data_IF_666860912471
#
_entry.id   IF_666860912471
#
_cell.length_a   1.000
_cell.length_b   1.000
_cell.length_c   1.000
_cell.angle_alpha   90.00
_cell.angle_beta   90.00
_cell.angle_gamma   90.00
#
_symmetry.space_group_name_H-M   'P 1'
#
loop_
_entity.id
_entity.type
_entity.pdbx_description
1 polymer ?
#
# COMPACT_ATOMS: atom_id res chain seq x y z
N UNK A 1 -8.93 43.22 4.37
CA UNK A 1 -9.52 42.14 5.11
C UNK A 1 -9.49 40.66 4.46
N UNK A 2 -9.23 40.33 4.85
CA UNK A 2 -8.54 38.84 4.60
C UNK A 2 -10.13 38.11 4.59
N UNK A 3 -10.44 37.37 3.72
CA UNK A 3 -11.72 36.13 3.54
C UNK A 3 -11.23 35.13 3.64
N UNK A 4 -11.12 34.15 4.74
CA UNK A 4 -11.35 32.66 5.36
C UNK A 4 -12.44 32.08 4.50
N UNK A 5 -12.12 31.49 3.12
CA UNK A 5 -13.28 30.55 3.07
C UNK A 5 -13.54 29.29 3.83
N UNK A 6 -14.43 29.12 4.09
CA UNK A 6 -14.95 28.14 4.83
C UNK A 6 -15.70 26.45 3.69
N UNK A 7 -14.79 25.61 3.61
CA UNK A 7 -15.02 24.40 3.17
C UNK A 7 -16.22 23.70 3.68
N UNK A 8 -17.52 24.17 2.95
CA UNK A 8 -18.91 22.86 3.95
C UNK A 8 -18.28 21.66 2.95
N UNK A 9 -19.38 20.73 3.34
CA UNK A 9 -19.61 19.19 3.58
C UNK A 9 -20.63 18.66 2.26
N UNK A 10 -20.01 17.59 1.66
CA UNK A 10 -21.60 16.70 1.15
C UNK A 10 -20.97 15.86 1.08
N UNK A 11 -22.16 14.84 1.27
CA UNK A 11 -22.50 13.13 1.42
C UNK A 11 -22.37 12.39 0.23
N UNK A 12 -22.51 11.22 0.06
CA UNK A 12 -22.83 10.22 -0.79
C UNK A 12 -22.08 8.62 -0.48
N UNK A 13 -23.15 8.26 0.55
CA UNK A 13 -22.46 6.21 0.74
C UNK A 13 -22.99 5.78 -0.20
N UNK A 14 -22.96 4.93 -1.47
CA UNK A 14 -23.44 4.08 -2.35
C UNK A 14 -23.11 2.96 -2.23
N UNK A 15 -23.75 1.53 -1.88
CA UNK A 15 -23.39 0.43 -1.50
C UNK A 15 -23.27 -0.62 -2.51
N UNK A 16 -22.70 -0.03 -4.02
CA UNK A 16 -23.13 -0.84 -5.28
C UNK A 16 -21.36 -1.61 -5.79
N UNK A 17 -20.05 -1.47 -4.88
CA UNK A 17 -18.94 -1.75 -5.36
C UNK A 17 -18.66 -3.17 -5.13
N UNK A 18 -19.37 -3.81 -4.05
CA UNK A 18 -18.65 -5.57 -3.84
C UNK A 18 -18.19 -6.16 -5.01
N UNK A 19 -19.59 -6.10 -6.27
CA UNK A 19 -19.14 -7.36 -7.01
C UNK A 19 -18.19 -7.24 -7.62
N UNK A 20 -17.93 -5.76 -8.49
CA UNK A 20 -16.93 -5.72 -9.56
C UNK A 20 -15.25 -6.00 -8.86
N UNK A 21 -15.13 -5.41 -7.48
CA UNK A 21 -14.08 -6.13 -6.76
C UNK A 21 -13.87 -7.83 -7.00
N UNK A 22 -14.36 -8.56 -6.64
CA UNK A 22 -14.74 -9.98 -6.87
C UNK A 22 -14.06 -10.79 -7.69
N UNK A 23 -14.35 -9.85 -9.21
CA UNK A 23 -14.19 -10.47 -10.58
C UNK A 23 -12.78 -10.24 -10.81
N UNK A 24 -12.31 -9.09 -10.33
CA UNK A 24 -10.60 -8.74 -10.63
C UNK A 24 -9.63 -9.13 -9.42
N UNK A 25 -10.31 -10.08 -8.41
CA UNK A 25 -9.32 -11.45 -7.74
C UNK A 25 -9.50 -12.05 -8.34
N UNK A 26 -10.60 -12.44 -8.73
CA UNK A 26 -10.24 -14.18 -9.64
C UNK A 26 -9.78 -14.25 -11.04
N UNK A 27 -9.72 -13.06 -11.39
CA UNK A 27 -8.51 -12.97 -12.78
C UNK A 27 -7.71 -13.11 -12.25
N UNK A 28 -7.04 -12.38 -11.46
CA UNK A 28 -5.40 -12.57 -10.63
C UNK A 28 -5.17 -13.78 -9.83
N UNK A 29 -6.38 -14.75 -9.47
CA UNK A 29 -6.30 -15.64 -8.89
C UNK A 29 -5.59 -16.96 -9.77
N UNK A 30 -5.55 -16.89 -11.20
CA UNK A 30 -5.68 -17.80 -11.79
C UNK A 30 -4.51 -17.94 -12.51
N UNK A 31 -3.46 -17.15 -12.37
CA UNK A 31 -2.27 -16.60 -13.02
C UNK A 31 -1.26 -16.84 -12.45
N UNK A 32 -1.04 -16.33 -11.00
CA UNK A 32 0.09 -16.10 -10.06
C UNK A 32 1.10 -17.59 -8.99
N UNK A 33 0.54 -18.63 -9.72
CA UNK A 33 1.06 -19.93 -9.49
C UNK A 33 1.45 -20.87 -10.34
N UNK A 34 2.43 -20.75 -10.89
CA UNK A 34 3.19 -21.48 -11.92
C UNK A 34 4.18 -22.97 -10.74
N UNK A 35 3.72 -23.96 -11.15
CA UNK A 35 4.46 -24.74 -10.28
C UNK A 35 6.30 -24.97 -10.85
N UNK A 36 7.00 -24.61 -10.80
CA UNK A 36 8.18 -24.38 -11.12
C UNK A 36 8.73 -25.98 -10.56
N UNK A 37 9.39 -26.92 -11.57
CA UNK A 37 10.10 -28.26 -10.46
C UNK A 37 11.59 -27.58 -10.03
N UNK A 38 12.14 -27.83 -8.85
CA UNK A 38 12.84 -27.51 -8.21
C UNK A 38 14.23 -27.56 -8.98
N UNK A 39 14.60 -26.73 -9.54
CA UNK A 39 16.32 -26.86 -9.78
C UNK A 39 17.23 -26.95 -8.45
N UNK A 40 17.83 -27.57 -8.25
CA UNK A 40 18.88 -28.09 -6.95
C UNK A 40 19.77 -26.62 -7.79
N UNK A 41 20.39 -26.11 -7.50
CA UNK A 41 21.84 -24.76 -7.37
C UNK A 41 22.55 -25.08 -6.54
N UNK A 42 23.55 -25.81 -7.01
CA UNK A 42 24.87 -25.83 -5.91
C UNK A 42 25.62 -24.40 -5.80
N UNK A 43 26.28 -24.46 -4.99
CA UNK A 43 26.30 -23.60 -3.92
C UNK A 43 27.75 -22.73 -4.16
N UNK A 44 27.94 -21.51 -4.28
CA UNK A 44 29.34 -20.23 -4.47
C UNK A 44 28.92 -19.01 -2.99
N UNK A 45 29.13 -19.40 -2.02
CA UNK A 45 30.17 -18.17 -1.53
C UNK A 45 29.00 -16.99 -1.01
N UNK A 46 28.04 -16.31 0.16
CA UNK A 46 27.96 -15.68 1.16
C UNK A 46 27.02 -15.80 1.91
N UNK A 47 26.97 -16.32 3.05
CA UNK A 47 26.03 -16.68 4.02
C UNK A 47 24.55 -16.11 4.09
N UNK A 48 23.82 -16.00 3.34
CA UNK A 48 22.20 -15.66 3.33
C UNK A 48 22.02 -16.74 3.96
N UNK A 49 21.55 -17.02 5.02
CA UNK A 49 20.53 -18.49 5.85
C UNK A 49 18.73 -18.01 5.24
N UNK A 50 19.18 -18.94 3.92
CA UNK A 50 17.55 -19.30 3.24
C UNK A 50 16.81 -20.64 3.97
N UNK A 51 16.48 -19.55 5.21
CA UNK A 51 15.71 -20.14 6.25
C UNK A 51 14.17 -20.34 4.95
N UNK A 52 13.80 -21.42 4.78
CA UNK A 52 13.03 -21.91 3.80
C UNK A 52 11.37 -22.51 4.89
N UNK A 53 11.05 -20.88 4.75
CA UNK A 53 9.42 -21.29 5.76
C UNK A 53 8.42 -21.65 4.78
N UNK A 54 8.40 -23.22 4.58
CA UNK A 54 7.79 -24.23 3.75
C UNK A 54 6.80 -24.17 3.70
N UNK A 55 6.19 -23.06 5.02
CA UNK A 55 4.42 -23.34 5.54
C UNK A 55 3.82 -21.96 5.55
N UNK A 56 3.63 -21.10 4.09
CA UNK A 56 3.04 -19.63 4.57
C UNK A 56 1.52 -20.00 3.56
N UNK A 57 0.34 -19.42 4.40
CA UNK A 57 -0.59 -19.39 3.48
C UNK A 57 -1.16 -18.18 2.30
N UNK A 58 -1.16 -19.23 1.66
CA UNK A 58 -1.24 -18.86 0.13
C UNK A 58 -2.61 -18.49 -0.08
N UNK A 59 -3.95 -18.52 0.45
CA UNK A 59 -5.31 -17.72 0.74
C UNK A 59 -5.27 -16.31 1.33
N UNK A 60 -4.15 -16.52 2.21
CA UNK A 60 -3.83 -14.92 2.83
C UNK A 60 -3.02 -14.41 2.15
N UNK A 61 -1.52 -15.09 1.24
CA UNK A 61 -0.60 -14.44 0.80
C UNK A 61 -1.68 -13.52 -0.48
N UNK A 62 -2.62 -14.42 -1.51
CA UNK A 62 -3.36 -13.96 -2.45
C UNK A 62 -4.06 -13.20 -2.31
N UNK A 63 -4.66 -12.84 -1.06
CA UNK A 63 -5.17 -11.85 -0.55
C UNK A 63 -4.84 -10.02 -0.37
N UNK A 64 -3.58 -10.42 0.07
CA UNK A 64 -2.41 -9.74 0.70
C UNK A 64 -1.40 -8.44 -0.44
N UNK A 65 -1.09 -9.96 -1.34
CA UNK A 65 -0.42 -8.54 -2.29
C UNK A 65 -1.31 -8.02 -2.78
N UNK A 66 -2.44 -8.14 -3.55
CA UNK A 66 -3.19 -7.76 -4.32
C UNK A 66 -3.60 -5.94 -3.26
N UNK A 67 -3.96 -6.23 -1.87
CA UNK A 67 -3.77 -5.04 -1.30
C UNK A 67 -2.78 -3.92 -1.04
N UNK A 68 -1.48 -5.11 -0.87
CA UNK A 68 -0.46 -3.76 -1.16
C UNK A 68 -0.30 -3.11 -2.30
N UNK A 69 -0.10 -3.67 -3.66
CA UNK A 69 -0.30 -3.33 -4.68
C UNK A 69 -1.13 -2.11 -4.95
N UNK A 70 -2.44 -2.41 -4.36
CA UNK A 70 -3.38 -1.32 -4.53
C UNK A 70 -3.02 0.12 -3.99
N UNK A 71 -2.24 -0.28 -2.74
CA UNK A 71 -2.05 1.24 -2.03
C UNK A 71 -1.06 1.78 -2.01
N UNK A 72 0.02 0.80 -3.29
CA UNK A 72 1.13 1.68 -4.09
C UNK A 72 0.49 2.29 -5.19
N UNK A 73 -0.75 2.15 -5.77
CA UNK A 73 -1.38 2.42 -6.86
C UNK A 73 -2.03 3.62 -5.91
N UNK A 74 -2.49 4.02 -5.25
CA UNK A 74 -2.99 4.94 -4.72
C UNK A 74 -1.92 5.95 -4.25
N UNK A 75 -0.84 6.00 -3.75
CA UNK A 75 0.00 6.31 -3.46
C UNK A 75 0.96 7.50 -4.31
N UNK A 76 1.13 6.42 -5.56
CA UNK A 76 1.38 7.09 -6.95
C UNK A 76 0.43 7.75 -7.44
N UNK A 77 -0.68 7.85 -7.78
CA UNK A 77 -1.92 8.68 -8.25
C UNK A 77 -2.30 9.86 -7.54
N UNK A 78 -2.12 9.71 -5.89
CA UNK A 78 -2.18 10.76 -5.10
C UNK A 78 -1.01 12.15 -5.62
N UNK A 79 0.34 11.64 -5.31
CA UNK A 79 1.67 12.45 -5.98
C UNK A 79 1.85 12.78 -7.07
N UNK A 80 0.93 12.24 -8.09
CA UNK A 80 1.49 12.66 -9.28
C UNK A 80 0.32 13.74 -9.55
N UNK A 81 -1.26 13.70 -9.10
CA UNK A 81 -2.08 14.54 -9.29
C UNK A 81 -1.92 15.88 -8.49
N UNK A 82 -1.59 15.68 -7.06
CA UNK A 82 -1.46 16.89 -6.30
C UNK A 82 -0.22 17.64 -6.89
N UNK A 83 1.20 16.92 -7.19
CA UNK A 83 2.39 17.85 -8.32
C UNK A 83 1.28 18.41 -9.30
N UNK A 84 0.62 17.57 -10.09
CA UNK A 84 0.10 18.90 -11.16
C UNK A 84 -0.48 19.49 -10.84
N UNK A 85 -1.76 19.58 -9.47
CA UNK A 85 -2.78 20.36 -8.89
C UNK A 85 -1.87 21.66 -8.31
N UNK A 86 -1.02 21.60 -8.12
CA UNK A 86 0.05 22.69 -7.22
C UNK A 86 1.09 23.45 -8.05
N UNK A 87 1.16 22.60 -8.85
CA UNK A 87 1.92 23.36 -10.37
C UNK A 87 1.02 24.27 -11.19
N UNK A 88 0.20 23.94 -11.40
CA UNK A 88 -0.85 24.77 -12.01
C UNK A 88 -1.72 26.14 -11.16
N UNK A 89 -1.59 25.51 -9.92
CA UNK A 89 -2.02 26.53 -8.99
C UNK A 89 -4.04 26.48 -9.23
N UNK A 90 -4.35 25.18 -9.45
CA UNK A 90 -5.35 25.20 -9.74
C UNK A 90 -6.63 24.95 -8.46
N UNK A 91 -7.76 25.46 -8.01
CA UNK A 91 -8.54 25.65 -7.23
C UNK A 91 -10.05 25.46 -7.93
N UNK A 92 -10.43 23.71 -8.38
CA UNK A 92 -11.10 23.24 -7.96
C UNK A 92 -11.31 22.38 -7.11
N UNK A 93 -12.60 21.81 -7.04
CA UNK A 93 -13.47 21.05 -6.01
C UNK A 93 -12.81 19.82 -6.40
N UNK A 94 -13.75 19.52 -7.77
CA UNK A 94 -13.42 18.04 -8.40
C UNK A 94 -11.63 17.66 -8.13
N UNK A 95 -11.00 17.99 -8.64
CA UNK A 95 -9.26 17.58 -8.17
C UNK A 95 -8.73 17.19 -6.92
N UNK A 96 -9.47 18.64 -6.44
CA UNK A 96 -9.49 18.44 -4.27
C UNK A 96 -9.52 16.90 -4.06
N UNK A 97 -11.09 16.71 -3.85
CA UNK A 97 -11.82 15.87 -3.88
C UNK A 97 -11.30 14.42 -4.50
N UNK A 98 -10.78 14.45 -5.30
CA UNK A 98 -10.06 13.23 -6.37
C UNK A 98 -9.06 12.95 -5.62
N UNK A 99 -7.62 13.52 -5.46
CA UNK A 99 -6.78 13.50 -4.90
C UNK A 99 -6.80 13.21 -3.50
N UNK A 100 -7.72 14.05 -2.56
CA UNK A 100 -8.39 14.03 -1.21
C UNK A 100 -8.48 11.70 -1.50
N UNK A 101 -9.15 11.66 -1.65
CA UNK A 101 -9.99 10.22 -2.20
C UNK A 101 -8.64 9.42 -2.22
N UNK A 102 -7.68 9.58 -3.12
CA UNK A 102 -6.67 8.58 -2.96
C UNK A 102 -5.59 8.44 -1.99
N UNK A 103 -5.17 9.54 -1.19
CA UNK A 103 -4.68 9.51 -0.11
C UNK A 103 -5.41 8.77 0.76
N UNK A 104 -7.09 8.99 0.92
CA UNK A 104 -7.42 8.30 2.07
C UNK A 104 -7.55 6.73 2.18
N UNK A 105 -7.74 6.19 0.17
CA UNK A 105 -7.71 4.74 0.32
C UNK A 105 -5.98 4.54 0.14
N UNK A 106 -5.30 5.16 0.01
CA UNK A 106 -3.92 4.56 0.79
C UNK A 106 -3.77 4.28 2.28
N UNK A 107 -3.93 4.62 2.72
CA UNK A 107 -4.08 4.78 4.30
C UNK A 107 -4.80 4.00 4.61
N UNK A 108 -6.11 3.42 4.07
CA UNK A 108 -6.90 2.19 4.24
C UNK A 108 -6.05 1.39 3.99
N UNK A 109 -5.81 1.07 2.58
CA UNK A 109 -5.03 -0.33 2.28
C UNK A 109 -3.89 -0.61 2.48
N UNK A 110 -2.55 0.69 3.01
CA UNK A 110 -1.50 0.03 4.03
C UNK A 110 -1.99 -0.27 5.51
N UNK A 111 -3.13 0.29 6.03
CA UNK A 111 -4.00 -0.34 7.01
C UNK A 111 -4.35 -1.69 7.35
N UNK A 112 -4.70 -1.82 6.08
CA UNK A 112 -5.36 -3.73 6.62
C UNK A 112 -4.28 -4.61 6.67
N UNK A 113 -3.05 -4.23 5.62
CA UNK A 113 -1.69 -5.05 5.67
C UNK A 113 -1.27 -4.83 7.12
N UNK A 114 -0.76 -3.68 7.46
CA UNK A 114 0.22 -3.40 8.55
C UNK A 114 -0.33 -2.34 9.63
N UNK A 115 -1.61 -2.02 9.48
CA UNK A 115 -2.17 -1.44 11.08
C UNK A 115 -3.11 -2.23 11.50
N UNK A 116 -3.90 -3.23 11.09
CA UNK A 116 -4.91 -3.37 11.56
C UNK A 116 -4.56 -4.92 12.30
N UNK A 117 -3.69 -5.05 13.45
CA UNK A 117 -3.28 -6.32 14.19
C UNK A 117 -4.24 -6.65 14.99
N UNK A 118 -4.09 -7.75 14.99
CA UNK A 118 -5.48 -8.72 15.54
C UNK A 118 -6.01 -9.46 14.67
N UNK A 119 -7.48 -9.62 14.56
CA UNK A 119 -8.30 -10.36 14.08
C UNK A 119 -8.40 -9.85 12.87
N UNK A 120 -7.74 -8.94 11.50
CA UNK A 120 -8.50 -8.58 10.67
C UNK A 120 -7.24 -9.39 9.82
N UNK A 121 -7.78 -10.61 9.14
CA UNK A 121 -7.37 -11.88 8.27
C UNK A 121 -5.99 -11.76 7.30
N UNK A 122 -6.48 -10.32 6.84
CA UNK A 122 -4.99 -9.63 5.66
C UNK A 122 -4.28 -9.07 6.13
N UNK A 123 -3.80 -8.80 7.78
CA UNK A 123 -2.65 -8.23 8.19
C UNK A 123 -1.61 -9.49 8.07
N UNK A 124 -0.27 -8.62 7.86
CA UNK A 124 1.02 -9.62 7.36
C UNK A 124 1.10 -10.38 8.26
N UNK A 125 1.27 -10.77 9.89
CA UNK A 125 1.32 -11.52 10.76
C UNK A 125 0.76 -13.21 10.34
N UNK A 126 -0.39 -12.90 9.31
CA UNK A 126 -1.60 -13.96 8.84
C UNK A 126 -0.83 -15.33 8.18
N UNK A 127 0.19 -14.59 7.67
CA UNK A 127 0.45 -15.55 6.35
C UNK A 127 1.41 -16.49 6.78
N UNK A 128 1.69 -16.89 8.08
CA UNK A 128 1.71 -18.25 8.75
C UNK A 128 1.39 -18.55 10.26
N UNK A 129 0.10 -19.48 10.03
CA UNK A 129 0.02 -19.83 11.12
C UNK A 129 0.91 -20.65 12.19
N UNK A 130 1.71 -21.57 11.71
CA UNK A 130 2.73 -22.33 12.52
C UNK A 130 3.67 -21.86 13.01
N UNK A 131 4.38 -20.69 12.35
CA UNK A 131 5.92 -20.19 12.48
C UNK A 131 5.30 -18.54 13.00
N UNK A 132 4.63 -18.12 13.25
CA UNK A 132 4.24 -16.50 13.30
C UNK A 132 5.00 -16.15 14.33
N UNK A 133 6.13 -16.15 15.38
CA UNK A 133 6.85 -15.64 15.97
C UNK A 133 7.81 -15.37 15.39
N UNK A 134 8.47 -16.35 14.56
CA UNK A 134 10.03 -15.82 13.43
C UNK A 134 9.35 -15.88 12.55
N UNK A 135 8.21 -15.53 11.67
CA UNK A 135 7.72 -15.18 10.81
C UNK A 135 7.65 -13.42 10.96
N UNK A 136 7.29 -12.90 12.38
CA UNK A 136 7.14 -11.74 13.04
C UNK A 136 8.96 -10.81 12.95
N UNK A 137 9.14 -11.88 13.40
CA UNK A 137 11.09 -11.30 13.64
C UNK A 137 11.75 -11.24 12.11
N UNK A 138 11.58 -12.24 11.68
CA UNK A 138 12.56 -11.92 10.25
C UNK A 138 11.58 -10.74 9.83
N UNK A 139 10.52 -10.28 9.50
CA UNK A 139 9.49 -9.32 8.97
C UNK A 139 10.09 -7.82 9.86
N UNK A 140 10.57 -7.90 11.19
CA UNK A 140 10.55 -6.47 11.50
C UNK A 140 12.02 -6.57 12.11
N UNK A 141 13.19 -7.05 11.80
CA UNK A 141 14.26 -7.10 12.23
C UNK A 141 14.89 -6.59 10.50
N UNK A 142 14.39 -7.54 9.52
CA UNK A 142 14.72 -7.26 8.01
C UNK A 142 14.12 -5.44 7.83
N UNK A 143 12.75 -5.03 8.28
CA UNK A 143 12.06 -3.49 8.01
C UNK A 143 13.03 -3.07 8.82
N UNK A 144 13.25 -3.11 9.83
CA UNK A 144 14.37 -2.12 10.64
C UNK A 144 15.38 -1.83 10.33
N UNK A 145 16.03 -2.94 9.62
CA UNK A 145 17.85 -3.16 9.01
C UNK A 145 17.26 -2.18 7.71
N UNK A 146 16.22 -2.38 6.63
CA UNK A 146 16.02 -1.48 5.47
C UNK A 146 15.47 -0.27 5.30
N UNK A 147 14.57 0.28 6.06
CA UNK A 147 13.90 1.66 7.06
C UNK A 147 14.98 2.74 7.50
N UNK A 148 16.33 1.98 8.14
CA UNK A 148 17.26 2.42 9.43
C UNK A 148 16.14 3.30 10.97
N UNK A 149 14.78 2.50 10.85
CA UNK A 149 14.03 2.84 12.30
C UNK A 149 14.10 1.51 13.10
N UNK A 150 14.03 2.37 14.71
CA UNK A 150 14.25 1.18 15.37
C UNK A 150 12.96 0.92 15.81
N UNK A 151 12.49 0.35 16.50
CA UNK A 151 11.13 -0.27 17.27
C UNK A 151 10.48 0.96 17.80
N UNK A 152 10.73 2.05 18.50
CA UNK A 152 10.01 2.65 19.06
C UNK A 152 9.81 3.67 17.72
N UNK A 153 10.43 4.39 16.66
CA UNK A 153 9.96 4.88 15.59
C UNK A 153 9.04 4.21 14.65
N UNK A 154 9.13 3.07 15.34
CA UNK A 154 8.23 2.18 14.32
C UNK A 154 6.85 2.20 14.92
N UNK A 155 6.68 1.90 16.11
CA UNK A 155 5.56 1.92 16.65
C UNK A 155 5.27 3.66 17.22
N UNK A 156 5.89 4.60 16.83
CA UNK A 156 4.71 5.55 16.63
C UNK A 156 4.49 6.17 14.95
N UNK A 157 5.29 5.23 14.06
CA UNK A 157 4.11 5.95 12.68
C UNK A 157 3.33 4.88 12.60
N UNK A 158 3.51 4.06 13.04
CA UNK A 158 2.37 3.03 12.95
C UNK A 158 1.45 3.88 13.82
N UNK A 159 0.94 4.01 14.59
CA UNK A 159 0.53 4.79 15.58
C UNK A 159 -0.29 5.87 14.66
N UNK A 160 0.36 6.60 14.37
CA UNK A 160 0.08 7.94 13.82
C UNK A 160 -0.72 7.48 11.96
N UNK A 161 -0.27 6.29 11.34
CA UNK A 161 -1.14 6.11 10.41
C UNK A 161 -2.49 5.38 10.84
N UNK A 162 -2.66 4.78 11.46
CA UNK A 162 -3.84 4.05 12.67
C UNK A 162 -4.66 5.20 12.86
N UNK A 163 -4.24 5.78 13.57
CA UNK A 163 -4.78 7.24 14.30
C UNK A 163 -5.44 8.60 13.23
N UNK A 164 -4.58 8.14 11.94
CA UNK A 164 -5.13 9.05 10.64
C UNK A 164 -6.17 8.01 10.03
N UNK A 165 -6.21 7.18 10.03
CA UNK A 165 -6.97 6.13 9.54
C UNK A 165 -8.51 6.11 10.10
N UNK A 166 -7.83 5.39 11.47
CA UNK A 166 -9.29 5.47 11.98
C UNK A 166 -10.47 7.25 12.69
N UNK A 167 -9.79 8.04 12.52
CA UNK A 167 -10.21 9.37 12.69
C UNK A 167 -10.25 10.05 11.65
N UNK A 168 -9.73 10.13 10.37
CA UNK A 168 -9.89 10.68 8.87
C UNK A 168 -10.60 10.12 8.24
N UNK A 169 -9.86 8.53 8.04
CA UNK A 169 -10.32 8.08 6.54
C UNK A 169 -11.34 7.27 6.70
N UNK A 170 -11.59 6.90 8.33
CA UNK A 170 -12.93 5.69 7.85
C UNK A 170 -14.19 6.37 8.50
N UNK A 171 -13.35 7.19 9.83
CA UNK A 171 -14.59 7.83 10.73
C UNK A 171 -15.30 9.02 10.55
N UNK A 172 -14.05 9.89 10.19
CA UNK A 172 -14.19 11.31 10.26
C UNK A 172 -14.92 11.70 11.22
N UNK A 173 -14.30 11.76 12.68
CA UNK A 173 -14.42 12.18 13.89
C UNK A 173 -14.35 13.66 13.71
N UNK A 174 -15.33 14.41 14.37
CA UNK A 174 -15.30 16.04 14.38
C UNK A 174 -14.52 16.13 15.45
N UNK A 175 -13.49 17.77 14.96
CA UNK A 175 -12.59 18.21 16.13
C UNK A 175 -11.72 17.50 16.31
N UNK A 176 -11.23 16.62 15.27
CA UNK A 176 -9.93 15.83 14.93
C UNK A 176 -8.72 16.80 14.51
N UNK A 177 -7.93 17.62 14.45
CA UNK A 177 -6.73 18.39 13.71
C UNK A 177 -5.48 17.22 13.42
N UNK A 178 -5.85 16.11 12.72
CA UNK A 178 -4.92 15.15 11.90
C UNK A 178 -3.82 15.64 11.42
N UNK A 179 -2.67 15.84 11.71
CA UNK A 179 -1.80 15.76 10.21
C UNK A 179 -1.70 14.27 9.74
N UNK A 180 -1.39 14.76 7.95
CA UNK A 180 -1.52 13.61 7.45
C UNK A 180 -0.34 13.21 7.41
N UNK A 181 -0.25 11.38 7.31
CA UNK A 181 0.81 10.95 7.69
C UNK A 181 1.85 10.73 6.82
N UNK A 182 3.35 11.12 7.03
CA UNK A 182 4.32 10.87 5.48
C UNK A 182 4.33 9.28 4.86
N UNK A 183 3.61 9.15 3.71
CA UNK A 183 3.59 7.99 3.32
C UNK A 183 4.92 7.85 2.10
N UNK A 184 5.73 8.17 2.58
CA UNK A 184 7.42 8.09 2.05
C UNK A 184 7.71 6.43 2.83
N UNK A 185 7.66 6.60 4.37
CA UNK A 185 7.81 5.20 4.97
C UNK A 185 6.66 4.44 4.81
N UNK A 186 5.69 4.40 4.43
CA UNK A 186 5.05 3.55 4.16
C UNK A 186 5.20 3.11 2.78
N UNK A 187 5.12 3.12 1.79
CA UNK A 187 6.12 3.22 0.79
C UNK A 187 7.64 2.30 1.09
N UNK A 188 8.24 2.65 1.43
CA UNK A 188 9.62 1.78 2.13
C UNK A 188 9.13 0.37 2.74
N UNK A 189 7.91 0.11 3.58
CA UNK A 189 7.52 -0.60 4.00
C UNK A 189 6.51 -1.65 2.83
N UNK A 190 5.85 -1.16 2.24
CA UNK A 190 5.39 -2.14 1.13
C UNK A 190 6.21 -2.81 0.26
N UNK A 191 8.04 -1.94 0.17
CA UNK A 191 8.59 -2.38 -1.44
C UNK A 191 9.53 -3.35 -0.43
N UNK A 192 9.78 -2.81 1.20
CA UNK A 192 10.17 -3.95 1.84
C UNK A 192 9.35 -5.29 1.92
N UNK A 193 8.15 -5.30 2.16
CA UNK A 193 6.96 -6.34 2.20
C UNK A 193 7.03 -7.31 1.07
N UNK A 194 7.32 -6.56 -0.44
CA UNK A 194 7.57 -7.41 -1.82
C UNK A 194 8.50 -7.93 -1.73
N UNK A 195 10.09 -7.64 -1.02
CA UNK A 195 11.13 -8.27 -1.25
C UNK A 195 10.98 -9.51 -0.18
N UNK A 196 10.39 -9.10 0.93
CA UNK A 196 10.59 -10.74 2.28
C UNK A 196 9.41 -11.33 1.47
N UNK A 197 8.73 -11.06 1.11
CA UNK A 197 7.41 -12.09 0.77
C UNK A 197 7.85 -12.53 -0.22
N UNK A 198 8.71 -12.51 -1.43
CA UNK A 198 8.89 -13.41 -2.23
C UNK A 198 10.09 -14.18 -1.85
N UNK A 199 11.10 -13.73 -0.59
CA UNK A 199 11.88 -14.36 0.16
C UNK A 199 11.20 -15.47 0.96
N UNK A 200 9.59 -15.51 1.52
CA UNK A 200 9.21 -16.42 2.43
C UNK A 200 7.93 -17.29 1.48
N UNK A 201 7.84 -17.10 0.60
CA UNK A 201 7.14 -17.98 -0.40
C UNK A 201 8.03 -18.82 -1.55
N UNK A 202 9.55 -18.88 -1.03
CA UNK A 202 10.27 -19.32 -2.21
C UNK A 202 10.42 -20.94 -1.76
N UNK A 203 10.11 -21.87 -2.75
CA UNK A 203 10.26 -21.52 -3.95
C UNK A 203 9.43 -21.14 -4.41
N UNK A 204 8.31 -20.89 -4.42
CA UNK A 204 7.19 -20.49 -5.16
C UNK A 204 6.92 -19.17 -5.86
N UNK A 205 6.92 -18.74 -7.02
CA UNK A 205 7.14 -17.15 -7.50
C UNK A 205 5.70 -17.10 -8.18
N UNK A 206 6.06 -15.83 -8.11
CA UNK A 206 4.52 -15.11 -8.93
C UNK A 206 5.00 -13.69 -10.33
N UNK A 207 4.07 -13.73 -10.98
CA UNK A 207 4.61 -13.29 -12.01
C UNK A 207 4.45 -11.44 -12.20
N UNK A 208 4.61 -11.16 -10.98
CA UNK A 208 4.60 -9.59 -10.58
C UNK A 208 5.95 -9.26 -10.48
N UNK A 209 6.18 -7.67 -11.35
CA UNK A 209 7.59 -6.99 -11.24
C UNK A 209 7.50 -6.94 -9.71
N UNK A 210 8.83 -6.58 -9.17
CA UNK A 210 9.52 -5.94 -7.75
C UNK A 210 8.51 -4.30 -7.73
N UNK A 211 7.72 -4.32 -6.66
CA UNK A 211 6.40 -3.01 -6.77
C UNK A 211 7.36 -2.01 -6.43
N UNK A 212 8.55 -1.69 -6.43
CA UNK A 212 9.45 -0.49 -6.62
C UNK A 212 9.85 -0.18 -8.28
N UNK A 213 10.08 -0.98 -8.79
CA UNK A 213 9.95 -0.58 -10.19
C UNK A 213 8.65 -0.97 -11.03
N UNK A 214 7.13 -1.48 -10.57
CA UNK A 214 6.17 -1.22 -10.70
C UNK A 214 5.57 0.47 -10.38
N UNK A 215 6.16 0.59 -9.42
CA UNK A 215 5.65 2.43 -8.84
C UNK A 215 6.43 3.20 -9.61
N UNK A 216 7.59 3.11 -9.97
CA UNK A 216 8.25 4.08 -11.14
C UNK A 216 7.36 3.91 -12.45
N UNK A 217 7.05 2.21 -12.96
CA UNK A 217 6.64 2.61 -14.09
C UNK A 217 5.44 3.40 -14.41
N UNK A 218 4.64 2.62 -13.01
CA UNK A 218 3.20 3.74 -12.87
C UNK A 218 3.25 5.12 -12.65
N UNK A 219 4.27 5.70 -12.21
CA UNK A 219 4.25 6.85 -11.91
C UNK A 219 4.90 8.22 -13.04
N UNK A 220 5.80 7.21 -13.76
CA UNK A 220 5.94 7.74 -15.46
C UNK A 220 4.82 8.23 -16.36
N UNK A 221 3.90 7.16 -16.32
CA UNK A 221 2.73 7.01 -16.85
C UNK A 221 1.47 7.77 -16.78
N UNK A 222 1.14 7.85 -15.26
CA UNK A 222 -0.04 8.14 -14.79
C UNK A 222 0.28 9.67 -14.27
N UNK A 223 1.96 10.45 -14.58
CA UNK A 223 2.74 11.73 -14.45
C UNK A 223 2.11 12.43 -16.10
N UNK A 224 2.45 11.43 -16.82
CA UNK A 224 2.20 11.52 -18.58
C UNK A 224 0.20 12.31 -18.45
N UNK A 225 -0.33 11.33 -18.11
CA UNK A 225 -1.73 11.27 -18.68
C UNK A 225 -2.50 12.73 -17.25
N UNK A 226 -1.84 12.52 -16.71
CA UNK A 226 -2.30 13.78 -15.53
C UNK A 226 -2.28 14.91 -16.14
N UNK A 227 -0.70 15.03 -16.39
CA UNK A 227 -0.59 16.60 -17.46
C UNK A 227 -2.14 16.77 -18.66
N UNK A 228 -1.96 15.86 -19.18
CA UNK A 228 -3.02 16.13 -19.98
C UNK A 228 -4.36 16.28 -19.56
N UNK A 229 -5.33 15.42 -18.85
CA UNK A 229 -6.42 15.59 -18.11
C UNK A 229 -6.33 17.09 -17.20
N UNK A 230 -5.16 17.31 -16.29
CA UNK A 230 -5.18 18.98 -15.92
C UNK A 230 -5.10 20.01 -17.32
N UNK A 231 -4.64 19.74 -18.49
CA UNK A 231 -4.55 20.89 -19.53
C UNK A 231 -5.88 20.95 -20.25
N UNK A 232 -6.67 19.51 -20.09
CA UNK A 232 -8.21 19.93 -20.65
C UNK A 232 -9.00 20.09 -19.75
N UNK A 233 -8.84 20.24 -18.09
CA UNK A 233 -9.72 20.74 -17.59
C UNK A 233 -9.21 22.40 -16.90
N UNK A 234 -8.21 22.85 -17.61
CA UNK A 234 -8.03 24.68 -17.36
C UNK A 234 -9.74 24.74 -17.84
N UNK A 235 -10.74 25.59 -17.25
CA UNK A 235 -11.42 26.13 -17.52
C UNK A 235 -11.09 27.73 -17.94
N UNK A 236 -11.11 28.33 -18.91
CA UNK A 236 -10.38 29.54 -19.09
C UNK A 236 -11.17 30.77 -18.44
#
# INVERSE_FOLDING_TARGET
>A
MAGKARHACFLGCNKHNALYEVCLIAAQCRWLLRSTRAKIFCAGSIGRLVMVIAHYNSEVFMTQFPIVKRFVYHVVYYRALLKQYSERQLQNEFWTLTIDAHLLQAVVHWCMIFGSDGTNPTHWKHLSTNQSSQLEQTFRDGLFRETYINQEEWNRYWKEMKHFRDNYAAHRTLNNLCTTPHLDMALKVAYFYDDWIREVISPHTFDEPPLKEFASTLLESTSALAGRLFDATKVQ
#
